data_IF_350408986230
#
_entry.id   IF_350408986230
#
_cell.length_a   1.000
_cell.length_b   1.000
_cell.length_c   1.000
_cell.angle_alpha   90.00
_cell.angle_beta   90.00
_cell.angle_gamma   90.00
#
_symmetry.space_group_name_H-M   'P 1'
#
loop_
_entity.id
_entity.type
_entity.pdbx_description
1 polymer ?
#
# COMPACT_ATOMS: atom_id res chain seq x y z
N UNK A 1 7.86 -1.55 15.45
CA UNK A 1 7.73 -0.26 13.98
C UNK A 1 8.30 -1.34 12.62
N UNK A 2 8.00 -0.51 11.86
CA UNK A 2 7.53 -1.74 10.36
C UNK A 2 8.77 -0.93 9.33
N UNK A 3 9.37 -1.06 8.53
CA UNK A 3 9.61 -0.73 7.57
C UNK A 3 9.86 -1.61 5.92
N UNK A 4 9.57 -0.92 4.79
CA UNK A 4 9.52 -1.22 3.30
C UNK A 4 10.19 -1.92 2.85
N UNK A 5 10.67 -3.54 2.68
CA UNK A 5 11.36 -3.91 1.98
C UNK A 5 11.34 -3.88 0.31
N UNK A 6 10.32 -4.38 0.35
CA UNK A 6 10.05 -4.11 -1.33
C UNK A 6 8.63 -3.97 -1.72
N UNK A 7 8.45 -3.75 -3.31
CA UNK A 7 7.15 -3.06 -3.36
C UNK A 7 6.61 -3.12 -4.80
N UNK A 8 5.64 -3.96 -5.27
CA UNK A 8 5.06 -3.62 -6.57
C UNK A 8 4.30 -2.90 -6.74
N UNK A 9 4.07 -2.39 -7.84
CA UNK A 9 2.81 -1.43 -7.98
C UNK A 9 2.32 -1.47 -9.69
N UNK A 10 1.11 -1.26 -9.76
CA UNK A 10 0.14 -1.61 -10.89
C UNK A 10 -1.10 -1.04 -10.96
N UNK A 11 -1.40 -0.26 -11.70
CA UNK A 11 -2.10 0.70 -12.54
C UNK A 11 -3.18 0.12 -12.73
N UNK A 12 -4.61 0.48 -12.03
CA UNK A 12 -5.67 -0.72 -12.36
C UNK A 12 -6.04 -0.07 -13.86
N UNK A 13 -6.51 -1.08 -14.72
CA UNK A 13 -7.06 -0.80 -16.13
C UNK A 13 -8.53 -0.46 -15.66
N UNK A 14 -8.65 0.81 -16.45
CA UNK A 14 -10.16 1.88 -16.10
C UNK A 14 -10.61 1.21 -17.95
N UNK A 15 -11.21 0.05 -18.37
CA UNK A 15 -11.54 -0.33 -19.69
C UNK A 15 -12.86 1.10 -19.86
N UNK A 16 -13.45 1.35 -19.03
CA UNK A 16 -14.96 1.86 -19.23
C UNK A 16 -15.11 3.34 -18.40
N UNK A 17 -13.36 4.10 -18.28
CA UNK A 17 -13.48 5.43 -17.97
C UNK A 17 -14.57 5.99 -16.94
N UNK A 18 -14.44 5.47 -15.99
CA UNK A 18 -15.60 6.01 -14.90
C UNK A 18 -15.33 6.24 -14.17
N UNK A 19 -13.65 6.55 -13.63
CA UNK A 19 -12.91 6.79 -12.53
C UNK A 19 -12.35 7.73 -12.65
N UNK A 20 -12.96 9.05 -11.47
CA UNK A 20 -12.28 10.18 -11.90
C UNK A 20 -10.38 10.52 -11.41
N UNK A 21 -10.23 9.58 -12.11
CA UNK A 21 -8.41 9.42 -11.71
C UNK A 21 -7.89 8.13 -12.03
N UNK A 22 -6.56 7.91 -11.62
CA UNK A 22 -5.62 6.68 -11.88
C UNK A 22 -6.01 5.85 -10.65
N UNK A 23 -6.40 4.74 -10.77
CA UNK A 23 -5.93 3.68 -9.26
C UNK A 23 -4.96 2.86 -9.31
N UNK A 24 -4.25 2.83 -8.45
CA UNK A 24 -2.89 2.04 -8.18
C UNK A 24 -3.21 0.78 -6.94
N UNK A 25 -2.91 -0.15 -7.52
CA UNK A 25 -2.34 -1.23 -6.43
C UNK A 25 -1.18 -1.50 -6.19
N UNK A 26 -0.99 -1.24 -4.83
CA UNK A 26 0.24 -1.59 -4.03
C UNK A 26 1.00 -2.63 -3.33
N UNK A 27 1.54 -3.45 -3.89
CA UNK A 27 1.70 -4.74 -2.58
C UNK A 27 3.40 -4.45 -1.56
N UNK A 28 3.10 -3.80 -0.75
CA UNK A 28 4.17 -3.50 0.14
C UNK A 28 4.51 -4.79 0.76
N UNK A 29 6.25 -5.34 0.68
CA UNK A 29 6.47 -6.44 1.21
C UNK A 29 6.87 -5.41 2.99
N UNK A 30 7.02 -5.86 4.13
CA UNK A 30 7.21 -5.00 5.16
C UNK A 30 7.98 -5.91 6.33
N UNK A 31 9.08 -5.25 6.73
CA UNK A 31 9.76 -6.16 7.61
C UNK A 31 8.88 -5.56 9.05
N UNK A 32 8.83 -6.19 10.02
CA UNK A 32 8.18 -5.74 11.24
C UNK A 32 9.07 -6.35 12.16
N UNK A 33 9.34 -5.36 13.39
CA UNK A 33 9.80 -5.83 14.66
C UNK A 33 9.13 -6.96 14.98
N UNK A 34 9.56 -7.85 15.96
CA UNK A 34 9.47 -9.25 16.64
C UNK A 34 8.28 -8.72 17.39
N UNK A 35 8.83 -7.66 18.32
CA UNK A 35 7.93 -6.80 19.47
C UNK A 35 6.88 -6.44 19.09
N UNK A 36 6.65 -6.19 18.04
CA UNK A 36 5.39 -5.32 17.34
C UNK A 36 3.99 -6.65 17.43
N UNK A 37 3.20 -5.82 17.93
CA UNK A 37 1.81 -6.47 17.46
C UNK A 37 1.26 -6.85 15.89
N UNK A 38 1.70 -6.93 14.61
CA UNK A 38 2.04 -7.06 13.54
C UNK A 38 2.48 -7.65 13.00
N UNK A 39 3.41 -8.65 13.89
CA UNK A 39 4.73 -8.99 13.57
C UNK A 39 4.10 -10.77 13.29
N UNK A 40 4.86 -11.47 12.19
CA UNK A 40 4.47 -12.88 12.17
C UNK A 40 5.49 -14.00 11.38
N UNK A 41 6.25 -14.76 11.42
CA UNK A 41 6.95 -15.41 11.51
C UNK A 41 6.98 -15.73 9.66
N UNK A 42 5.77 -15.59 9.02
CA UNK A 42 5.97 -15.54 7.49
C UNK A 42 6.41 -14.52 7.20
N UNK A 43 6.21 -13.15 7.66
CA UNK A 43 6.39 -11.63 7.43
C UNK A 43 5.29 -11.13 6.72
N UNK A 44 4.63 -10.16 6.52
CA UNK A 44 3.64 -9.24 6.82
C UNK A 44 3.98 -8.41 5.15
N UNK A 45 2.31 -8.71 4.18
CA UNK A 45 2.56 -7.62 3.21
C UNK A 45 1.48 -6.76 3.36
N UNK A 46 1.37 -5.25 2.97
CA UNK A 46 0.22 -4.36 3.04
C UNK A 46 0.20 -4.51 1.34
N UNK A 47 -1.26 -4.72 1.30
CA UNK A 47 -1.88 -4.41 0.04
C UNK A 47 -2.97 -3.11 0.36
N UNK A 48 -2.02 -1.74 -0.40
CA UNK A 48 -2.91 -0.53 -0.55
C UNK A 48 -3.31 -0.31 -2.02
N UNK A 49 -5.34 0.03 -1.87
CA UNK A 49 -5.56 0.93 -2.79
C UNK A 49 -5.10 2.05 -3.15
N UNK A 50 -4.54 2.68 -3.65
CA UNK A 50 -4.48 4.12 -3.46
C UNK A 50 -4.97 4.97 -4.95
N UNK A 51 -5.53 6.27 -4.94
CA UNK A 51 -6.19 7.29 -5.79
C UNK A 51 -5.54 8.23 -6.29
N UNK A 52 -5.10 8.81 -7.50
CA UNK A 52 -4.54 10.17 -8.11
C UNK A 52 -6.28 10.70 -8.81
N UNK A 53 -6.57 11.40 -8.01
CA UNK A 53 -7.32 12.28 -9.05
C UNK A 53 -6.56 13.38 -9.70
N UNK A 54 -7.69 13.30 -10.84
CA UNK A 54 -6.73 14.74 -11.93
C UNK A 54 -6.92 15.85 -11.37
N UNK A 55 -7.38 16.46 -10.33
CA UNK A 55 -7.63 17.58 -9.34
C UNK A 55 -6.07 17.96 -8.86
N UNK A 56 -4.75 16.66 -8.98
CA UNK A 56 -3.97 16.54 -7.97
C UNK A 56 -3.98 15.83 -6.28
N UNK A 57 -4.95 15.84 -6.33
CA UNK A 57 -5.68 15.16 -4.65
C UNK A 57 -5.36 13.75 -4.67
N UNK A 58 -4.58 12.87 -4.05
CA UNK A 58 -4.78 11.56 -4.15
C UNK A 58 -4.89 11.06 -2.55
N UNK A 59 -4.94 9.59 -2.37
CA UNK A 59 -5.58 8.99 -1.05
C UNK A 59 -5.91 7.68 -0.81
N UNK A 60 -5.32 6.98 0.25
CA UNK A 60 -5.68 5.41 0.65
C UNK A 60 -6.88 5.52 0.21
N UNK A 61 -7.61 4.33 -1.07
CA UNK A 61 -8.65 4.20 -0.84
C UNK A 61 -9.49 3.06 0.29
N UNK A 62 -8.32 1.82 0.16
CA UNK A 62 -8.19 0.42 0.91
C UNK A 62 -7.09 0.11 1.41
N UNK A 63 -6.83 -0.35 2.22
CA UNK A 63 -5.32 -1.00 2.98
C UNK A 63 -5.98 -2.38 3.37
N UNK A 64 -5.41 -3.38 3.44
CA UNK A 64 -5.27 -4.98 3.62
C UNK A 64 -4.22 -5.59 4.08
N UNK A 65 -4.26 -5.72 5.75
CA UNK A 65 -2.66 -6.52 5.75
C UNK A 65 -2.60 -7.70 5.96
N UNK A 66 -1.95 -8.50 5.50
CA UNK A 66 -1.79 -9.46 4.29
C UNK A 66 -0.82 -10.41 5.18
N UNK A 67 -0.79 -12.24 5.52
CA UNK A 67 0.51 -12.81 6.09
C UNK A 67 1.22 -12.91 4.46
N UNK A 68 2.29 -12.58 4.56
CA UNK A 68 3.14 -12.84 3.18
C UNK A 68 3.48 -14.33 2.71
N UNK A 69 2.94 -15.29 3.51
CA UNK A 69 3.77 -16.87 3.35
C UNK A 69 2.13 -17.19 2.92
N UNK A 70 0.79 -17.07 3.72
CA UNK A 70 -0.26 -17.35 3.27
C UNK A 70 -1.45 -16.26 2.84
N UNK A 71 -0.77 -15.49 2.57
CA UNK A 71 -2.03 -14.56 1.53
C UNK A 71 -3.31 -13.94 2.80
N UNK A 72 -3.22 -14.82 3.73
CA UNK A 72 -4.78 -14.76 4.96
C UNK A 72 -4.60 -13.49 5.33
N UNK A 73 -5.82 -13.02 5.62
CA UNK A 73 -5.68 -11.42 5.78
C UNK A 73 -5.51 -11.27 7.63
N UNK A 74 -5.00 -10.41 7.84
CA UNK A 74 -4.58 -9.95 9.57
C UNK A 74 -5.76 -8.66 9.86
N UNK A 75 -6.06 -8.88 10.77
CA UNK A 75 -7.79 -8.07 11.41
C UNK A 75 -6.69 -7.38 12.00
N UNK A 76 -5.97 -6.25 11.02
CA UNK A 76 -5.14 -5.05 12.31
C UNK A 76 -5.73 -3.83 11.57
N UNK A 77 -5.60 -2.91 12.11
CA UNK A 77 -5.40 -1.49 11.42
C UNK A 77 -4.51 -0.85 11.76
N UNK A 78 -4.47 -0.05 10.45
CA UNK A 78 -2.92 1.30 10.90
C UNK A 78 -3.16 2.23 11.57
N UNK A 79 -2.36 2.58 12.43
CA UNK A 79 -2.74 3.87 13.36
C UNK A 79 -2.11 4.98 12.45
N UNK A 80 -2.45 6.23 12.99
CA UNK A 80 -2.15 7.22 12.17
C UNK A 80 -1.22 7.76 11.55
N UNK A 81 0.17 7.64 12.18
CA UNK A 81 1.55 7.90 11.82
C UNK A 81 1.81 6.96 10.79
N UNK A 82 1.69 5.47 10.90
CA UNK A 82 1.39 4.51 9.76
C UNK A 82 0.87 5.09 8.79
N UNK A 83 -0.35 4.99 8.91
CA UNK A 83 -1.08 5.56 7.68
C UNK A 83 -0.63 6.74 6.62
N UNK A 84 -0.32 7.70 7.51
CA UNK A 84 0.45 8.69 6.84
C UNK A 84 1.87 8.53 6.37
N UNK A 85 2.36 7.38 6.92
CA UNK A 85 4.27 6.98 6.41
C UNK A 85 3.64 6.47 4.95
N UNK A 86 2.62 5.74 5.22
CA UNK A 86 2.33 4.69 3.81
C UNK A 86 1.95 5.40 2.77
N UNK A 87 0.74 6.78 3.08
CA UNK A 87 0.21 7.44 2.35
C UNK A 87 1.32 8.59 1.56
N UNK A 88 2.36 8.94 2.13
CA UNK A 88 3.53 10.04 1.94
C UNK A 88 4.85 8.67 0.98
N UNK A 89 4.93 7.55 1.18
CA UNK A 89 5.54 6.70 0.37
C UNK A 89 4.35 6.62 -0.69
N UNK A 90 3.55 6.30 -0.99
CA UNK A 90 2.59 6.03 -2.38
C UNK A 90 2.37 7.36 -3.25
N UNK A 91 2.26 8.63 -2.61
CA UNK A 91 2.66 9.66 -3.46
C UNK A 91 3.67 9.71 -3.81
N UNK A 92 5.20 9.81 -3.76
CA UNK A 92 6.08 10.10 -3.55
C UNK A 92 6.78 9.00 -4.82
N UNK A 93 6.24 7.65 -4.71
CA UNK A 93 6.14 6.64 -5.88
C UNK A 93 5.34 6.99 -7.15
N UNK A 94 4.03 7.75 -6.67
CA UNK A 94 3.37 8.21 -7.93
C UNK A 94 3.46 9.29 -8.85
N UNK A 95 4.39 10.55 -8.08
CA UNK A 95 5.36 11.75 -8.18
C UNK A 95 6.83 10.91 -9.32
N UNK A 96 7.40 10.27 -8.78
CA UNK A 96 8.18 9.81 -9.74
C UNK A 96 8.08 8.65 -10.79
N UNK A 97 9.33 9.25 -12.01
CA UNK A 97 8.61 8.27 -13.23
C UNK A 97 8.59 6.27 -12.69
N UNK A 98 8.32 5.28 -12.84
CA UNK A 98 8.15 4.66 -12.96
C UNK A 98 9.57 4.16 -14.03
N UNK A 99 10.48 4.10 -13.60
CA UNK A 99 11.82 3.59 -14.20
C UNK A 99 11.17 1.95 -14.98
N UNK A 100 11.16 1.67 -16.45
CA UNK A 100 10.86 0.55 -17.02
C UNK A 100 11.82 -0.72 -16.75
#
# INVERSE_FOLDING_TARGET
MFEIREYTMEKMKDPYGILSGERFELYLEMEVDEEDELHTEEGVRLRVVYVKEQSGASRIVKYEFLNAGSGAYIDMEMTEEEEAFIDAFCKERLELPLEE
#
